data_IF_716595370471
#
_entry.id   IF_716595370471
#
_cell.length_a   1.000
_cell.length_b   1.000
_cell.length_c   1.000
_cell.angle_alpha   90.00
_cell.angle_beta   90.00
_cell.angle_gamma   90.00
#
_symmetry.space_group_name_H-M   'P 1'
#
loop_
_entity.id
_entity.type
_entity.pdbx_description
1 polymer ?
#
# COMPACT_ATOMS: atom_id res chain seq x y z
N UNK A 1 -4.60 9.35 12.44
CA UNK A 1 -3.83 9.87 10.45
C UNK A 1 -5.27 10.78 10.24
N UNK A 2 -4.59 11.20 9.41
CA UNK A 2 -6.08 12.12 8.72
C UNK A 2 -5.51 12.09 6.96
N UNK A 3 -6.29 12.95 6.06
CA UNK A 3 -5.87 13.18 5.18
C UNK A 3 -5.29 14.82 5.22
N UNK A 4 -4.32 15.24 4.21
CA UNK A 4 -3.65 16.55 3.98
C UNK A 4 -3.32 16.63 2.42
N UNK A 5 -4.35 17.12 2.27
CA UNK A 5 -4.73 17.40 0.50
C UNK A 5 -4.58 15.90 -0.01
N UNK A 6 -3.47 15.90 -1.08
CA UNK A 6 -3.24 14.41 -1.58
C UNK A 6 -2.60 13.58 -0.81
N UNK A 7 -1.95 13.94 0.25
CA UNK A 7 -0.93 13.40 1.09
C UNK A 7 -1.86 12.43 2.60
N UNK A 8 -1.28 12.28 3.52
CA UNK A 8 -1.50 11.82 4.38
C UNK A 8 -0.62 12.78 5.65
N UNK A 9 -1.42 13.27 7.03
CA UNK A 9 -0.77 13.71 7.98
C UNK A 9 -0.76 12.67 9.63
N UNK A 10 -0.04 12.47 10.22
CA UNK A 10 -0.23 11.64 11.65
C UNK A 10 -0.27 12.88 12.57
N UNK A 11 -1.17 12.31 13.62
CA UNK A 11 -0.59 13.28 14.76
C UNK A 11 -0.57 12.25 16.49
N UNK A 12 0.56 12.43 16.73
CA UNK A 12 0.96 11.39 17.54
C UNK A 12 0.17 11.52 19.23
N UNK A 13 -0.50 10.50 19.53
CA UNK A 13 -1.46 11.01 20.72
C UNK A 13 -0.20 10.34 21.50
N UNK A 14 -0.86 9.66 22.99
CA UNK A 14 -0.64 9.14 24.07
C UNK A 14 0.65 7.90 23.41
N UNK A 15 1.64 7.85 24.60
CA UNK A 15 2.79 6.84 24.19
C UNK A 15 1.88 5.48 24.84
N UNK A 16 1.99 4.33 23.99
CA UNK A 16 1.33 2.78 24.10
C UNK A 16 2.19 2.32 25.29
N UNK A 17 3.28 2.51 25.46
CA UNK A 17 4.32 1.87 26.39
C UNK A 17 5.53 2.60 26.81
N UNK A 18 5.49 3.20 27.87
CA UNK A 18 6.78 4.03 28.52
C UNK A 18 7.13 3.77 29.74
N UNK A 19 8.89 3.31 29.49
CA UNK A 19 9.70 3.09 30.87
C UNK A 19 10.69 4.22 31.58
N UNK A 20 11.28 4.27 32.64
CA UNK A 20 12.01 4.36 33.28
C UNK A 20 13.24 4.29 33.24
N UNK A 21 13.35 2.57 32.27
CA UNK A 21 14.61 1.83 32.54
C UNK A 21 15.44 2.61 31.46
N UNK A 22 16.57 3.02 31.63
CA UNK A 22 17.86 3.27 30.60
C UNK A 22 18.17 2.77 29.52
N UNK A 23 18.15 1.32 29.92
CA UNK A 23 17.76 0.18 28.88
C UNK A 23 16.76 0.19 27.86
N UNK A 24 15.66 0.65 28.68
CA UNK A 24 14.15 0.47 27.22
C UNK A 24 14.43 1.00 26.07
N UNK A 25 14.33 -0.03 25.01
CA UNK A 25 15.08 0.14 23.74
C UNK A 25 13.87 -0.03 22.71
N UNK A 26 12.66 0.03 22.72
CA UNK A 26 11.78 -0.51 21.55
C UNK A 26 12.16 -0.32 20.48
N UNK A 27 12.65 -1.41 19.28
CA UNK A 27 13.00 -1.63 18.24
C UNK A 27 12.18 -2.21 16.98
N UNK A 28 11.08 -2.90 17.52
CA UNK A 28 10.02 -2.96 16.50
C UNK A 28 8.49 -3.24 16.86
N UNK A 29 7.81 -3.19 16.13
CA UNK A 29 6.16 -3.34 16.67
C UNK A 29 5.47 -3.91 15.35
N UNK A 30 4.29 -5.27 15.57
CA UNK A 30 3.75 -5.66 15.00
C UNK A 30 2.37 -5.85 15.33
N UNK A 31 1.39 -6.05 14.46
CA UNK A 31 -0.22 -6.67 14.85
C UNK A 31 -0.02 -7.92 14.33
N UNK A 32 -0.29 -8.97 15.59
CA UNK A 32 0.14 -10.58 15.44
C UNK A 32 -1.52 -10.83 14.43
N UNK A 33 -1.72 -12.43 13.87
CA UNK A 33 -3.00 -12.27 13.89
C UNK A 33 -4.31 -12.57 14.17
N UNK A 34 -4.17 -12.58 16.21
CA UNK A 34 -5.21 -12.04 16.64
C UNK A 34 -5.23 -10.98 17.38
N UNK A 35 -5.25 -10.11 16.61
CA UNK A 35 -5.00 -8.26 16.91
C UNK A 35 -4.29 -8.32 18.19
N UNK A 36 -3.74 -8.80 18.73
CA UNK A 36 -2.59 -8.28 19.92
C UNK A 36 -1.28 -7.72 19.16
N UNK A 37 -1.00 -6.72 20.04
CA UNK A 37 0.80 -6.09 19.86
C UNK A 37 1.58 -6.58 20.20
N UNK A 38 2.54 -7.17 19.26
CA UNK A 38 4.15 -7.36 19.83
C UNK A 38 5.25 -6.67 19.36
N UNK A 39 6.09 -5.92 20.80
CA UNK A 39 6.88 -5.17 20.66
C UNK A 39 8.04 -5.74 21.13
N UNK A 40 9.23 -5.65 20.20
CA UNK A 40 10.17 -6.18 20.28
C UNK A 40 11.62 -5.06 21.05
N UNK A 41 12.08 -5.32 22.22
CA UNK A 41 12.71 -4.31 22.60
C UNK A 41 14.21 -4.66 23.14
N UNK A 42 15.11 -4.41 22.33
CA UNK A 42 16.45 -4.81 22.03
C UNK A 42 17.18 -4.37 23.45
N UNK A 43 17.08 -4.18 24.97
CA UNK A 43 17.02 -3.81 26.24
C UNK A 43 18.90 -4.41 26.59
N UNK A 44 19.53 -3.18 25.71
CA UNK A 44 20.78 -3.32 25.51
C UNK A 44 21.63 -2.12 26.61
N UNK A 45 22.79 -2.23 27.30
CA UNK A 45 22.96 -1.04 27.84
C UNK A 45 23.99 -0.18 27.11
N UNK A 46 24.76 -0.46 25.59
CA UNK A 46 25.76 -0.04 25.21
C UNK A 46 25.07 0.15 23.63
N UNK A 47 24.98 1.40 23.30
CA UNK A 47 24.76 2.25 21.64
C UNK A 47 25.44 2.77 21.49
N UNK A 48 25.92 2.07 19.90
CA UNK A 48 26.65 3.06 19.08
C UNK A 48 28.10 2.04 18.92
N UNK A 49 28.10 1.83 18.01
CA UNK A 49 29.67 1.21 17.17
C UNK A 49 30.71 2.41 17.48
N UNK A 50 30.71 3.87 17.40
CA UNK A 50 32.11 4.49 18.20
C UNK A 50 32.69 4.94 18.95
N UNK A 51 30.94 5.06 20.35
CA UNK A 51 32.10 5.40 21.65
C UNK A 51 32.23 4.10 22.44
N UNK A 52 31.60 2.62 22.07
CA UNK A 52 32.26 1.76 22.61
C UNK A 52 32.89 0.40 21.90
N UNK A 53 33.72 -0.27 22.22
CA UNK A 53 34.60 -1.34 21.62
C UNK A 53 33.28 -2.19 20.82
N UNK A 54 33.28 -2.86 19.75
CA UNK A 54 32.30 -3.35 19.53
C UNK A 54 32.56 -5.30 20.22
N UNK A 55 34.15 -5.24 20.88
CA UNK A 55 33.96 -6.79 22.01
C UNK A 55 33.80 -6.13 23.20
N UNK A 56 33.15 -4.87 23.76
CA UNK A 56 32.89 -4.57 24.91
C UNK A 56 32.63 -5.91 25.28
N UNK A 57 32.10 -6.14 26.95
CA UNK A 57 31.68 -7.35 27.24
C UNK A 57 30.63 -6.97 28.43
N UNK A 58 30.12 -6.02 27.90
CA UNK A 58 28.95 -5.52 28.48
C UNK A 58 27.79 -5.21 27.34
N UNK A 59 28.11 -5.68 25.75
CA UNK A 59 27.34 -5.70 24.60
C UNK A 59 26.52 -6.92 24.65
N UNK A 60 25.87 -6.92 25.11
CA UNK A 60 24.58 -7.87 24.95
C UNK A 60 23.92 -8.44 23.41
N UNK A 61 24.61 -10.13 23.21
CA UNK A 61 24.17 -10.49 21.56
C UNK A 61 23.25 -11.42 21.89
N UNK A 62 22.88 -12.06 23.17
CA UNK A 62 21.53 -13.08 23.10
C UNK A 62 20.48 -12.77 23.53
N UNK A 63 20.42 -11.50 24.55
CA UNK A 63 19.25 -11.22 24.98
C UNK A 63 18.38 -9.83 24.34
N UNK A 64 16.88 -9.99 24.65
CA UNK A 64 16.25 -9.05 24.40
C UNK A 64 15.15 -9.33 25.01
N UNK A 65 14.08 -8.57 24.88
CA UNK A 65 12.84 -8.64 25.36
C UNK A 65 11.73 -8.78 24.29
N UNK A 66 10.60 -9.50 24.55
CA UNK A 66 9.71 -9.34 23.56
C UNK A 66 8.26 -9.40 24.44
N UNK A 67 7.36 -8.27 24.06
CA UNK A 67 6.36 -7.96 24.72
C UNK A 67 5.03 -8.42 23.90
N UNK A 68 4.28 -8.87 24.33
CA UNK A 68 2.42 -9.43 23.87
C UNK A 68 1.38 -7.97 24.40
N UNK A 69 0.79 -7.08 23.78
CA UNK A 69 -0.05 -6.00 24.12
C UNK A 69 -1.40 -6.73 24.03
N UNK A 70 -2.40 -7.02 24.90
CA UNK A 70 -3.63 -6.90 24.75
C UNK A 70 -4.29 -5.80 25.65
N UNK A 71 -6.09 -5.88 25.21
CA UNK A 71 -6.97 -5.13 25.83
C UNK A 71 -7.53 -6.46 26.84
N UNK A 72 -7.82 -5.52 28.31
CA UNK A 72 -8.45 -6.61 29.35
C UNK A 72 -9.89 -6.92 29.07
N UNK A 73 -10.48 -8.05 28.83
CA UNK A 73 -11.66 -7.48 28.28
C UNK A 73 -11.86 -8.08 27.14
N UNK A 74 -11.24 -8.07 26.20
CA UNK A 74 -11.32 -8.08 24.73
C UNK A 74 -11.28 -9.14 24.34
N UNK A 75 -11.96 -10.13 23.74
CA UNK A 75 -11.30 -11.62 23.25
C UNK A 75 -10.38 -11.32 22.20
N UNK A 76 -9.62 -12.33 21.66
CA UNK A 76 -8.68 -12.45 20.63
C UNK A 76 -9.18 -12.77 19.52
N UNK A 77 -8.60 -12.09 18.60
CA UNK A 77 -9.74 -13.07 16.97
C UNK A 77 -8.91 -14.01 16.95
N UNK A 78 -9.63 -14.71 15.89
CA UNK A 78 -9.14 -16.28 16.03
C UNK A 78 -8.66 -16.34 14.79
N UNK A 79 -6.95 -16.53 14.21
CA UNK A 79 -5.94 -16.08 13.49
C UNK A 79 -6.90 -17.24 12.21
N UNK A 80 -6.93 -16.72 11.29
CA UNK A 80 -7.37 -17.50 10.16
C UNK A 80 -6.52 -18.44 9.66
N UNK A 81 -6.79 -19.45 8.94
CA UNK A 81 -5.74 -20.94 8.23
C UNK A 81 -5.61 -20.04 7.33
N UNK A 82 -4.45 -19.95 6.38
CA UNK A 82 -3.69 -19.69 5.15
C UNK A 82 -2.62 -20.81 4.70
N UNK A 83 -2.13 -21.17 5.35
CA UNK A 83 -0.85 -21.95 4.86
C UNK A 83 -1.88 -23.46 4.17
N UNK A 84 -1.55 -24.10 2.79
CA UNK A 84 -2.28 -25.46 2.72
C UNK A 84 -3.79 -24.99 2.27
N UNK A 85 -4.44 -23.61 2.57
CA UNK A 85 -6.06 -23.36 2.07
C UNK A 85 -5.83 -23.86 0.24
N UNK A 86 -7.02 -24.50 0.21
CA UNK A 86 -7.52 -24.57 -1.51
C UNK A 86 -8.01 -22.91 -1.56
N UNK A 87 -7.36 -22.78 -2.73
CA UNK A 87 -8.06 -21.27 -3.85
C UNK A 87 -9.10 -20.62 -3.23
N UNK A 88 -10.33 -21.34 -3.03
CA UNK A 88 -11.79 -20.35 -2.64
C UNK A 88 -11.59 -20.17 -1.34
N UNK A 89 -10.90 -20.37 -0.75
CA UNK A 89 -10.65 -20.26 1.13
C UNK A 89 -9.96 -19.41 1.20
N UNK A 90 -8.80 -18.76 0.00
CA UNK A 90 -7.87 -17.81 0.05
C UNK A 90 -7.94 -16.68 -0.73
N UNK A 91 -9.02 -16.64 -1.36
CA UNK A 91 -9.83 -16.11 -2.21
C UNK A 91 -10.21 -15.34 -1.18
N UNK A 92 -11.34 -15.67 -0.60
CA UNK A 92 -12.14 -15.33 0.38
C UNK A 92 -12.10 -14.66 2.01
N UNK A 93 -10.63 -14.71 2.22
CA UNK A 93 -9.94 -14.09 3.09
C UNK A 93 -9.70 -12.93 2.85
N UNK A 94 -9.99 -12.39 1.19
CA UNK A 94 -9.23 -10.79 0.91
C UNK A 94 -10.66 -10.36 1.35
N UNK A 95 -11.98 -10.81 1.69
CA UNK A 95 -12.68 -9.84 2.42
C UNK A 95 -12.23 -9.52 3.77
N UNK A 96 -11.35 -9.81 4.64
CA UNK A 96 -10.85 -9.67 6.30
C UNK A 96 -10.72 -8.46 6.35
N UNK A 97 -10.80 -7.60 7.02
CA UNK A 97 -10.36 -6.44 7.56
C UNK A 97 -8.96 -6.24 7.27
N UNK A 98 -8.28 -7.23 8.31
CA UNK A 98 -7.38 -7.01 8.81
C UNK A 98 -5.85 -7.31 7.71
N UNK A 99 -5.15 -5.91 6.88
CA UNK A 99 -3.98 -6.63 5.92
C UNK A 99 -3.15 -7.21 5.75
N UNK A 100 -3.22 -7.31 7.16
CA UNK A 100 -2.04 -8.76 7.22
C UNK A 100 -2.40 -9.74 7.04
N UNK A 101 -3.91 -10.66 7.04
CA UNK A 101 -4.56 -11.45 6.51
C UNK A 101 -4.50 -11.59 4.95
N UNK A 102 -5.17 -10.25 4.64
CA UNK A 102 -5.12 -10.27 2.72
C UNK A 102 -4.09 -10.52 2.62
N UNK A 103 -2.92 -10.13 2.85
CA UNK A 103 -1.59 -9.66 2.09
C UNK A 103 -1.00 -11.52 2.38
N UNK A 104 -1.13 -12.24 3.77
CA UNK A 104 -0.74 -13.49 3.59
C UNK A 104 -1.41 -14.76 2.44
N UNK A 105 -2.84 -14.05 2.84
CA UNK A 105 -3.86 -14.78 1.87
C UNK A 105 -2.91 -14.54 -0.13
N UNK A 106 -2.48 -13.41 -0.24
CA UNK A 106 -2.12 -13.53 -1.43
C UNK A 106 -0.86 -14.37 -1.93
N UNK A 107 0.33 -14.18 -1.25
CA UNK A 107 1.38 -14.57 -0.63
C UNK A 107 1.61 -16.47 -0.87
N UNK A 108 0.22 -17.11 -0.37
CA UNK A 108 -0.13 -18.37 -0.03
C UNK A 108 -0.55 -18.73 -1.72
N UNK A 109 -1.27 -17.51 -2.26
CA UNK A 109 -2.24 -17.64 -3.60
C UNK A 109 -0.94 -18.21 -4.67
N UNK A 110 -0.10 -17.35 -4.18
CA UNK A 110 1.29 -16.79 -5.13
C UNK A 110 2.36 -18.27 -5.19
N UNK A 111 1.91 -19.36 -4.33
CA UNK A 111 2.26 -20.57 -4.73
C UNK A 111 1.78 -21.66 -5.45
N UNK A 112 0.31 -20.90 -5.45
CA UNK A 112 -0.36 -21.77 -7.14
C UNK A 112 -0.26 -21.17 -7.91
N UNK A 113 -0.14 -22.22 -9.13
CA UNK A 113 0.09 -21.72 -10.29
C UNK A 113 -1.02 -20.63 -11.04
N UNK A 114 -1.06 -19.60 -11.56
CA UNK A 114 -1.52 -18.25 -12.12
C UNK A 114 -2.87 -19.25 -13.03
N UNK A 115 -3.03 -19.92 -13.79
CA UNK A 115 -4.09 -20.83 -14.32
C UNK A 115 -5.04 -21.62 -13.26
N UNK A 116 -4.46 -21.87 -12.42
CA UNK A 116 -5.98 -22.20 -11.35
C UNK A 116 -6.27 -21.14 -10.86
N UNK A 117 -5.46 -20.07 -10.35
CA UNK A 117 -5.95 -19.14 -9.45
C UNK A 117 -6.63 -18.01 -10.26
N UNK A 118 -6.96 -17.48 -11.29
CA UNK A 118 -7.21 -16.48 -12.30
C UNK A 118 -8.57 -17.40 -12.54
N UNK A 119 -8.49 -18.14 -12.99
CA UNK A 119 -10.22 -18.84 -13.26
C UNK A 119 -11.04 -18.74 -11.77
N UNK A 120 -10.42 -19.25 -10.29
CA UNK A 120 -11.11 -18.99 -9.58
C UNK A 120 -11.27 -17.59 -8.93
N UNK A 121 -10.44 -16.58 -9.14
CA UNK A 121 -10.37 -15.30 -9.04
C UNK A 121 -11.45 -14.37 -9.54
N UNK A 122 -11.53 -14.87 -10.79
CA UNK A 122 -12.47 -14.24 -11.47
C UNK A 122 -14.15 -14.80 -11.47
N UNK A 123 -14.83 -15.79 -10.85
CA UNK A 123 -15.43 -17.00 -11.03
C UNK A 123 -15.51 -16.06 -8.91
N UNK A 124 -14.83 -15.72 -8.11
CA UNK A 124 -15.27 -15.15 -6.83
C UNK A 124 -15.37 -13.46 -6.94
N UNK A 125 -14.69 -13.05 -7.90
CA UNK A 125 -15.46 -11.49 -8.43
C UNK A 125 -16.75 -11.26 -9.11
N UNK A 126 -17.05 -12.11 -9.91
CA UNK A 126 -18.73 -12.25 -10.49
C UNK A 126 -19.67 -12.49 -9.30
N UNK A 127 -19.33 -13.06 -8.42
CA UNK A 127 -20.37 -13.17 -7.18
C UNK A 127 -20.03 -12.69 -6.06
N UNK A 128 -19.26 -11.36 -5.97
CA UNK A 128 -19.38 -10.10 -4.78
C UNK A 128 -20.40 -9.35 -5.29
N UNK A 129 -21.64 -8.83 -4.18
CA UNK A 129 -22.30 -8.06 -3.80
C UNK A 129 -21.82 -6.53 -4.04
N UNK A 130 -22.68 -5.83 -5.54
CA UNK A 130 -22.18 -4.60 -5.10
C UNK A 130 -23.09 -3.35 -4.51
N UNK A 131 -23.34 -4.22 -3.58
CA UNK A 131 -24.23 -3.23 -3.20
C UNK A 131 -23.43 -3.34 -1.42
N UNK A 132 -22.46 -4.03 -1.03
CA UNK A 132 -22.11 -4.46 -0.42
C UNK A 132 -21.05 -3.11 0.29
N UNK A 133 -20.69 -2.36 1.18
CA UNK A 133 -19.99 -1.38 1.84
C UNK A 133 -18.36 -1.52 1.07
N UNK A 134 -17.95 -2.56 1.12
CA UNK A 134 -16.80 -3.26 0.74
C UNK A 134 -16.14 -3.70 -0.67
N UNK A 135 -17.62 -3.60 -1.69
CA UNK A 135 -17.35 -3.83 -3.03
C UNK A 135 -16.09 -3.48 -3.64
N UNK A 136 -16.30 -2.25 -3.74
CA UNK A 136 -14.55 -1.32 -4.21
C UNK A 136 -13.59 -1.61 -3.72
N UNK A 137 -13.58 -1.87 -2.79
CA UNK A 137 -11.84 -2.84 -1.90
C UNK A 137 -12.29 -4.17 -2.37
N UNK A 138 -13.09 -5.16 -2.38
CA UNK A 138 -12.86 -6.50 -2.54
C UNK A 138 -12.31 -6.79 -4.18
N UNK A 139 -13.39 -5.96 -5.49
CA UNK A 139 -12.62 -5.61 -6.57
C UNK A 139 -11.05 -5.11 -6.20
N UNK A 140 -10.89 -4.46 -5.63
CA UNK A 140 -10.02 -4.10 -5.39
C UNK A 140 -8.37 -4.94 -5.16
N UNK A 141 -8.70 -5.65 -4.22
CA UNK A 141 -8.32 -6.82 -4.03
C UNK A 141 -8.22 -8.21 -4.94
N UNK A 142 -9.16 -8.35 -5.83
CA UNK A 142 -9.13 -9.32 -7.12
C UNK A 142 -8.05 -8.35 -7.91
N UNK A 143 -7.70 -7.04 -8.34
CA UNK A 143 -6.97 -6.11 -9.18
C UNK A 143 -5.75 -6.73 -8.96
N UNK A 144 -5.18 -6.94 -7.45
CA UNK A 144 -4.07 -6.71 -6.35
C UNK A 144 -3.48 -8.19 -6.81
N UNK A 145 -4.36 -9.33 -6.46
CA UNK A 145 -3.93 -10.45 -6.85
C UNK A 145 -3.62 -10.96 -8.43
N UNK A 146 -4.47 -10.14 -9.51
CA UNK A 146 -3.71 -10.12 -10.74
C UNK A 146 -2.47 -9.63 -10.89
N UNK A 147 -1.94 -8.61 -10.33
CA UNK A 147 -1.02 -8.02 -10.40
C UNK A 147 0.08 -8.92 -9.68
N UNK A 148 0.43 -9.53 -7.94
CA UNK A 148 0.78 -10.21 -7.57
C UNK A 148 1.01 -11.32 -8.55
N UNK A 149 -0.01 -12.05 -8.95
CA UNK A 149 0.40 -13.43 -9.95
C UNK A 149 1.25 -12.86 -11.17
N UNK A 150 1.20 -11.52 -11.47
CA UNK A 150 1.84 -10.68 -12.86
C UNK A 150 0.89 -10.89 -13.78
N UNK A 151 -0.07 -11.44 -14.01
CA UNK A 151 -1.25 -11.52 -15.36
C UNK A 151 -2.38 -10.15 -15.71
N UNK A 152 -1.93 -9.30 -16.27
CA UNK A 152 -2.41 -7.65 -16.70
C UNK A 152 -4.33 -8.46 -16.79
N UNK A 153 -5.08 -7.84 -16.01
CA UNK A 153 -6.20 -8.03 -16.39
C UNK A 153 -6.95 -6.16 -16.88
N UNK A 154 -6.67 -6.03 -17.89
CA UNK A 154 -7.09 -4.68 -18.24
C UNK A 154 -8.65 -3.95 -18.33
N UNK A 155 -10.00 -4.97 -18.35
CA UNK A 155 -11.01 -4.64 -17.96
C UNK A 155 -11.15 -4.63 -16.66
N UNK A 156 -10.44 -4.95 -15.87
CA UNK A 156 -10.65 -5.18 -14.05
C UNK A 156 -9.87 -3.94 -14.07
N UNK A 157 -8.61 -3.36 -14.09
CA UNK A 157 -8.31 -2.33 -14.35
C UNK A 157 -9.32 -1.13 -14.66
N UNK A 158 -9.51 -0.92 -15.92
CA UNK A 158 -10.46 0.01 -16.20
C UNK A 158 -11.90 0.46 -15.55
N UNK A 159 -12.12 -0.74 -15.22
CA UNK A 159 -13.23 -0.75 -14.07
C UNK A 159 -12.76 0.12 -12.26
N UNK A 160 -11.92 -0.25 -12.17
CA UNK A 160 -11.41 0.36 -10.83
C UNK A 160 -10.89 1.57 -11.13
N UNK A 161 -10.15 2.03 -12.17
CA UNK A 161 -10.08 3.30 -12.67
C UNK A 161 -11.16 4.41 -12.54
N UNK A 162 -12.13 3.66 -12.55
CA UNK A 162 -13.32 4.57 -12.97
C UNK A 162 -14.46 4.08 -11.48
N UNK A 163 -13.75 3.63 -10.08
CA UNK A 163 -14.58 3.36 -9.04
C UNK A 163 -15.36 4.61 -8.00
N UNK A 164 -16.41 4.30 -7.96
CA UNK A 164 -16.73 5.72 -7.11
C UNK A 164 -15.44 5.94 -5.81
N UNK A 165 -14.82 4.94 -5.18
CA UNK A 165 -14.00 5.44 -4.37
C UNK A 165 -12.63 5.81 -4.70
N UNK A 166 -12.57 6.94 -4.56
CA UNK A 166 -11.03 7.40 -4.97
C UNK A 166 -9.97 6.96 -4.38
N UNK A 167 -9.99 5.87 -3.70
CA UNK A 167 -9.01 5.14 -2.77
C UNK A 167 -8.81 4.18 -3.67
N UNK A 168 -9.80 3.48 -4.78
CA UNK A 168 -9.37 2.30 -5.45
C UNK A 168 -9.51 2.57 -6.57
N UNK A 169 -9.39 4.12 -6.96
CA UNK A 169 -9.16 4.55 -7.99
C UNK A 169 -7.50 4.61 -8.15
N UNK A 170 -6.87 4.90 -6.52
CA UNK A 170 -5.81 6.14 -7.03
C UNK A 170 -4.73 4.59 -6.95
N UNK A 171 -5.09 3.65 -6.17
CA UNK A 171 -4.35 1.99 -6.14
C UNK A 171 -4.34 1.28 -7.58
N UNK A 172 -5.80 1.35 -8.77
CA UNK A 172 -6.03 1.20 -9.80
C UNK A 172 -4.60 2.35 -10.75
N UNK A 173 -4.46 3.23 -10.04
CA UNK A 173 -3.63 4.10 -10.78
C UNK A 173 -2.36 3.56 -10.79
N UNK A 174 -1.88 3.45 -9.27
CA UNK A 174 -0.58 2.64 -9.11
C UNK A 174 -1.01 1.37 -10.02
N UNK A 175 -1.56 0.62 -10.08
CA UNK A 175 -0.93 -0.73 -11.21
C UNK A 175 -0.68 -0.65 -12.15
N UNK A 176 -1.83 0.60 -13.55
CA UNK A 176 -1.69 0.87 -14.28
C UNK A 176 -0.09 1.32 -14.40
N UNK A 177 0.43 2.07 -13.86
CA UNK A 177 2.13 2.20 -14.07
C UNK A 177 2.69 1.44 -14.03
N UNK A 178 2.22 0.06 -13.42
CA UNK A 178 3.44 -1.21 -13.36
C UNK A 178 2.67 -2.06 -15.03
N UNK A 179 1.35 -1.91 -15.00
CA UNK A 179 1.04 -2.46 -16.10
C UNK A 179 1.09 -1.48 -17.51
N UNK A 180 1.99 -0.48 -18.00
CA UNK A 180 1.79 0.40 -18.62
C UNK A 180 2.62 -0.21 -20.03
N UNK A 181 3.22 -1.18 -19.78
CA UNK A 181 4.12 -1.67 -21.25
C UNK A 181 2.92 -2.92 -21.65
N UNK A 182 1.83 -3.18 -20.96
CA UNK A 182 1.08 -4.78 -21.70
C UNK A 182 -1.04 -3.93 -21.40
N UNK A 183 -0.84 -2.62 -21.09
CA UNK A 183 -2.22 -2.20 -21.26
C UNK A 183 -2.33 -0.96 -22.63
N UNK A 184 -3.11 -0.92 -23.44
CA UNK A 184 -3.94 -0.59 -24.46
C UNK A 184 -3.61 1.00 -23.76
N UNK A 185 -3.20 2.10 -24.83
CA UNK A 185 -3.23 3.57 -24.46
C UNK A 185 -2.77 4.51 -22.64
N UNK A 186 -1.98 3.40 -22.26
CA UNK A 186 -2.09 4.06 -20.44
C UNK A 186 -1.83 5.55 -20.45
N UNK A 187 -1.58 6.45 -20.91
CA UNK A 187 -0.90 8.01 -20.53
C UNK A 187 -2.80 8.62 -21.51
N UNK A 188 -3.37 8.02 -22.20
CA UNK A 188 -4.63 8.36 -22.27
C UNK A 188 -6.13 7.95 -20.99
N UNK A 189 -5.27 6.63 -19.94
CA UNK A 189 -6.37 6.11 -18.95
C UNK A 189 -5.61 7.48 -17.78
N UNK A 190 -3.76 7.73 -17.76
CA UNK A 190 -3.45 8.44 -16.88
C UNK A 190 -4.29 9.95 -17.01
N UNK A 191 -4.00 10.07 -18.07
CA UNK A 191 -4.82 11.87 -18.40
C UNK A 191 -6.19 12.01 -17.61
N UNK A 192 -7.18 11.36 -17.53
CA UNK A 192 -8.29 11.07 -16.47
C UNK A 192 -8.06 11.29 -15.11
N UNK A 193 -6.57 10.75 -14.88
CA UNK A 193 -6.43 10.24 -13.41
C UNK A 193 -5.96 11.10 -12.75
N UNK A 194 -4.81 12.09 -14.04
CA UNK A 194 -4.34 13.51 -13.45
C UNK A 194 -5.45 14.63 -13.59
N UNK A 195 -6.89 14.53 -14.04
CA UNK A 195 -7.92 15.61 -13.98
C UNK A 195 -8.75 14.97 -12.72
N UNK A 196 -8.29 14.13 -11.61
CA UNK A 196 -9.41 13.57 -11.07
C UNK A 196 -9.95 14.54 -9.61
N UNK A 197 -11.52 14.24 -9.14
CA UNK A 197 -11.57 15.29 -8.27
C UNK A 197 -10.79 15.07 -7.21
N UNK A 198 -10.30 14.16 -6.63
CA UNK A 198 -9.51 13.66 -5.60
C UNK A 198 -7.99 13.79 -6.29
N UNK A 199 -7.29 14.62 -5.32
CA UNK A 199 -6.02 14.69 -4.85
C UNK A 199 -5.18 13.67 -4.83
N UNK A 200 -5.36 13.07 -4.27
CA UNK A 200 -4.46 11.67 -4.30
C UNK A 200 -4.61 10.93 -5.73
N UNK A 201 -5.28 10.81 -6.06
CA UNK A 201 -5.73 10.26 -7.66
C UNK A 201 -4.60 10.50 -8.29
N UNK A 202 -4.74 12.24 -8.17
CA UNK A 202 -3.84 13.00 -9.05
C UNK A 202 -2.32 13.13 -8.95
N UNK A 203 -2.71 12.90 -7.71
CA UNK A 203 -0.69 12.54 -7.28
C UNK A 203 -0.19 11.19 -8.05
N UNK A 204 -1.09 9.65 -7.99
CA UNK A 204 -0.79 8.52 -8.12
C UNK A 204 -0.52 8.86 -9.48
N UNK A 205 -1.12 9.93 -10.25
CA UNK A 205 -1.33 9.82 -12.05
C UNK A 205 0.01 10.82 -12.43
N UNK A 206 0.33 11.29 -11.71
CA UNK A 206 1.44 13.07 -11.78
C UNK A 206 2.72 11.43 -11.77
N UNK A 207 2.98 10.78 -10.33
CA UNK A 207 3.91 9.57 -10.00
C UNK A 207 4.36 8.88 -11.12
N UNK A 208 2.87 8.28 -11.46
CA UNK A 208 2.99 7.38 -12.58
C UNK A 208 3.78 7.75 -13.91
N UNK A 209 3.50 8.67 -14.40
CA UNK A 209 4.17 9.78 -15.52
C UNK A 209 5.55 9.86 -15.61
N UNK A 210 6.11 9.71 -14.62
CA UNK A 210 7.68 9.68 -14.67
C UNK A 210 8.44 8.68 -14.95
N UNK A 211 7.53 6.78 -15.16
CA UNK A 211 7.86 5.94 -15.78
C UNK A 211 7.54 5.78 -16.79
N UNK A 212 7.62 6.52 -17.87
CA UNK A 212 7.05 7.22 -19.23
C UNK A 212 8.64 7.63 -19.98
N UNK A 213 8.88 7.67 -21.23
CA UNK A 213 9.61 7.95 -21.94
C UNK A 213 9.66 9.07 -22.71
N UNK A 214 8.70 10.49 -22.92
CA UNK A 214 7.70 10.86 -24.06
C UNK A 214 7.26 11.63 -23.75
N UNK A 215 7.65 13.32 -24.03
CA UNK A 215 6.86 14.32 -24.09
C UNK A 215 5.56 14.40 -23.58
N UNK A 216 4.71 13.24 -24.61
CA UNK A 216 3.37 13.59 -24.20
C UNK A 216 3.21 13.20 -22.41
N UNK A 217 4.00 12.37 -21.88
CA UNK A 217 3.67 11.87 -20.23
C UNK A 217 4.03 13.38 -19.46
N UNK A 218 4.89 14.37 -20.49
CA UNK A 218 4.93 15.77 -19.21
C UNK A 218 4.28 16.60 -19.47
N UNK A 219 3.17 16.64 -20.50
CA UNK A 219 1.56 17.04 -20.85
C UNK A 219 0.57 16.60 -20.06
N UNK A 220 0.83 15.32 -19.73
CA UNK A 220 -0.18 14.41 -19.13
C UNK A 220 -0.22 14.57 -17.50
N UNK A 221 1.24 15.17 -17.27
CA UNK A 221 1.95 15.15 -15.52
C UNK A 221 1.13 16.59 -15.44
N UNK A 222 1.20 17.83 -16.11
CA UNK A 222 1.09 18.66 -15.81
C UNK A 222 -0.47 19.25 -15.77
N UNK A 223 -1.44 18.45 -16.48
CA UNK A 223 -2.64 18.54 -16.61
C UNK A 223 -3.42 18.61 -14.79
N UNK A 224 -2.42 17.95 -14.12
CA UNK A 224 -2.70 18.12 -12.92
C UNK A 224 -3.07 19.32 -12.20
N UNK A 225 -2.55 20.42 -12.62
CA UNK A 225 -2.70 21.89 -12.30
C UNK A 225 -4.04 22.36 -13.08
N UNK A 226 -4.59 21.86 -13.93
CA UNK A 226 -6.11 21.92 -13.84
C UNK A 226 -7.06 21.98 -12.93
N UNK A 227 -6.76 21.36 -11.93
CA UNK A 227 -7.79 20.88 -11.08
C UNK A 227 -7.22 21.32 -9.51
N UNK A 228 -6.30 22.28 -9.40
CA UNK A 228 -6.00 22.59 -8.35
C UNK A 228 -6.48 24.23 -8.31
N UNK A 229 -6.78 24.28 -7.22
CA UNK A 229 -7.79 25.82 -7.18
C UNK A 229 -6.95 26.99 -7.12
N UNK A 230 -5.36 26.86 -6.71
CA UNK A 230 -4.21 28.00 -7.51
C UNK A 230 -3.05 27.17 -8.09
N UNK A 231 -3.67 27.24 -9.76
CA UNK A 231 -2.04 26.55 -10.04
C UNK A 231 -0.67 26.79 -10.15
N UNK A 232 -0.64 28.46 -9.26
CA UNK A 232 0.58 28.90 -8.43
C UNK A 232 1.14 28.30 -7.58
N UNK A 233 0.39 27.85 -6.70
CA UNK A 233 0.52 27.39 -5.37
C UNK A 233 -0.23 25.39 -5.36
N UNK A 234 -0.29 24.79 -5.88
CA UNK A 234 -0.57 23.41 -5.95
C UNK A 234 -0.43 22.87 -4.37
N UNK A 235 -1.01 21.61 -4.20
CA UNK A 235 -0.89 20.92 -3.18
C UNK A 235 0.68 20.93 -3.15
N UNK A 236 0.68 20.82 -1.82
CA UNK A 236 2.65 20.49 -1.36
C UNK A 236 3.08 19.25 -1.99
N UNK A 237 2.03 17.98 -2.20
CA UNK A 237 2.45 17.10 -2.10
C UNK A 237 2.90 16.52 -4.01
N UNK A 238 1.70 17.12 -4.70
CA UNK A 238 1.64 17.27 -5.77
C UNK A 238 2.59 18.32 -6.87
N UNK A 239 2.83 19.65 -6.20
CA UNK A 239 3.86 19.85 -6.35
C UNK A 239 5.54 19.89 -6.43
N UNK A 240 5.42 18.87 -4.81
CA UNK A 240 7.02 18.05 -4.95
C UNK A 240 6.83 17.02 -6.01
N UNK A 241 5.98 16.06 -6.27
CA UNK A 241 6.01 14.93 -7.25
C UNK A 241 6.14 15.20 -8.50
N UNK A 242 5.16 16.60 -8.59
CA UNK A 242 5.20 17.29 -10.32
C UNK A 242 6.72 17.84 -10.66
N UNK A 243 7.15 18.64 -9.79
CA UNK A 243 8.72 18.46 -9.39
C UNK A 243 9.70 17.67 -10.16
N UNK A 244 9.25 17.08 -9.15
CA UNK A 244 10.13 15.31 -9.53
C UNK A 244 10.10 14.47 -11.04
N UNK A 245 8.89 14.10 -11.40
CA UNK A 245 8.19 13.75 -12.37
C UNK A 245 8.93 14.84 -13.64
N UNK A 246 8.55 15.80 -13.53
CA UNK A 246 9.35 16.93 -14.55
C UNK A 246 11.04 16.74 -14.90
N UNK A 247 11.62 16.71 -13.73
CA UNK A 247 12.86 16.58 -13.80
C UNK A 247 13.71 15.05 -14.57
N UNK A 248 12.55 14.20 -14.24
CA UNK A 248 12.75 13.13 -15.13
C UNK A 248 12.34 12.65 -16.25
N UNK A 249 11.62 13.57 -16.68
CA UNK A 249 11.26 13.61 -17.91
C UNK A 249 11.83 14.77 -19.00
N UNK A 250 12.58 16.06 -18.70
CA UNK A 250 12.93 16.98 -18.91
C UNK A 250 13.91 16.41 -20.63
N UNK A 251 14.47 15.26 -20.47
CA UNK A 251 15.05 14.59 -21.26
C UNK A 251 14.75 14.84 -22.70
N UNK A 252 13.22 14.54 -22.43
CA UNK A 252 12.16 13.88 -23.47
C UNK A 252 11.34 14.98 -23.97
N UNK A 253 11.66 16.19 -23.45
CA UNK A 253 11.19 17.02 -23.90
C UNK A 253 11.10 18.47 -24.19
N UNK A 254 12.33 17.61 -24.90
CA UNK A 254 13.65 18.61 -25.83
C UNK A 254 13.33 18.51 -27.50
#
# INVERSE_FOLDING_TARGET
VSEDGSGLKGESIEDLVKSDDPNFRPVAVDVAPDGSIYFLDWSNQLIGHMQHHIRDPHRDHAHGRIYRITYEGRPLLKPAKIDGQPVDKLLDLLKEPENNVRTRAKIELGKHRAGEVIPALKKWTAKLDSKDKNYEHELLEGLWVHQWLNVVDEDLLKRILRSPDYRARAAATHVLCYWRDRVKDPLALLEVQAKDESPRVRLEAVRACSFFKTAKAAEVALAVLDKEADPDKPDYYIKYCLDETMKQLDKYTK
#
